data_IF_298437672145
#
_entry.id   IF_298437672145
#
_cell.length_a   1.000
_cell.length_b   1.000
_cell.length_c   1.000
_cell.angle_alpha   90.00
_cell.angle_beta   90.00
_cell.angle_gamma   90.00
#
_symmetry.space_group_name_H-M   'P 1'
#
loop_
_entity.id
_entity.type
_entity.pdbx_description
1 polymer ?
#
# COMPACT_ATOMS: atom_id res chain seq x y z
N UNK A 1 -19.05 -35.90 10.10
CA UNK A 1 -18.74 -35.57 8.36
C UNK A 1 -19.16 -33.77 8.41
N UNK A 2 -18.26 -33.27 8.47
CA UNK A 2 -17.50 -31.97 8.70
C UNK A 2 -18.79 -30.87 7.59
N UNK A 3 -19.65 -30.06 7.89
CA UNK A 3 -20.10 -29.30 6.65
C UNK A 3 -19.33 -28.23 5.78
N UNK A 4 -19.01 -28.94 4.65
CA UNK A 4 -18.28 -27.68 3.60
C UNK A 4 -18.45 -26.28 3.54
N UNK A 5 -20.09 -26.44 3.90
CA UNK A 5 -20.14 -24.82 3.74
C UNK A 5 -20.25 -23.86 4.64
N UNK A 6 -19.17 -24.22 5.61
CA UNK A 6 -18.39 -23.67 6.99
C UNK A 6 -17.25 -22.87 6.39
N UNK A 7 -16.79 -22.78 5.44
CA UNK A 7 -15.72 -22.87 4.86
C UNK A 7 -16.05 -21.33 4.59
N UNK A 8 -15.60 -20.49 5.61
CA UNK A 8 -15.72 -19.02 5.99
C UNK A 8 -16.07 -18.05 4.83
N UNK A 9 -16.87 -17.84 4.08
CA UNK A 9 -17.54 -16.64 2.68
C UNK A 9 -16.76 -15.30 3.19
N UNK A 10 -15.47 -15.19 4.33
CA UNK A 10 -15.24 -14.30 4.91
C UNK A 10 -13.80 -13.46 3.96
N UNK A 11 -13.27 -14.77 3.27
CA UNK A 11 -11.61 -14.79 2.75
C UNK A 11 -11.69 -13.97 1.63
N UNK A 12 -12.45 -14.86 1.08
CA UNK A 12 -11.91 -14.44 -0.50
C UNK A 12 -12.54 -12.77 -0.61
N UNK A 13 -13.78 -12.25 -0.23
CA UNK A 13 -14.60 -10.86 -0.29
C UNK A 13 -12.34 -9.79 0.29
N UNK A 14 -11.66 -10.26 1.11
CA UNK A 14 -11.36 -9.19 1.39
C UNK A 14 -9.75 -9.52 0.13
N UNK A 15 -9.73 -10.52 -0.15
CA UNK A 15 -8.52 -10.50 -0.95
C UNK A 15 -9.45 -9.68 -2.48
N UNK A 16 -10.49 -9.88 -2.67
CA UNK A 16 -11.54 -9.05 -3.73
C UNK A 16 -10.78 -7.49 -3.63
N UNK A 17 -11.30 -7.10 -2.56
CA UNK A 17 -11.68 -5.29 -2.08
C UNK A 17 -10.26 -4.91 -2.14
N UNK A 18 -8.96 -5.63 -1.82
CA UNK A 18 -7.54 -5.27 -1.89
C UNK A 18 -7.21 -4.93 -3.36
N UNK A 19 -7.82 -6.28 -3.89
CA UNK A 19 -6.93 -5.88 -5.18
C UNK A 19 -7.73 -5.15 -6.04
N UNK A 20 -9.23 -5.12 -5.96
CA UNK A 20 -10.07 -3.87 -6.80
C UNK A 20 -9.20 -2.41 -5.72
N UNK A 21 -9.13 -2.29 -5.11
CA UNK A 21 -8.53 -1.07 -4.67
C UNK A 21 -7.49 -0.67 -5.12
N UNK A 22 -6.14 -1.72 -4.83
CA UNK A 22 -5.10 -1.51 -5.91
C UNK A 22 -5.31 -1.34 -7.14
N UNK A 23 -5.98 -1.69 -7.89
CA UNK A 23 -5.96 -1.68 -9.31
C UNK A 23 -6.74 -0.32 -9.44
N UNK A 24 -7.74 0.40 -9.18
CA UNK A 24 -8.19 1.51 -9.15
C UNK A 24 -7.41 2.97 -8.57
N UNK A 25 -6.18 2.53 -7.73
CA UNK A 25 -5.02 3.30 -7.20
C UNK A 25 -4.22 3.14 -8.26
N UNK A 26 -3.95 2.16 -8.92
CA UNK A 26 -3.27 2.27 -10.28
C UNK A 26 -3.42 2.54 -11.61
N UNK A 27 -5.02 2.84 -11.89
CA UNK A 27 -5.55 3.33 -13.20
C UNK A 27 -5.66 4.95 -12.70
N UNK A 28 -5.78 5.01 -11.66
CA UNK A 28 -5.48 6.56 -10.92
C UNK A 28 -4.29 7.17 -11.29
N UNK A 29 -3.28 6.59 -10.66
CA UNK A 29 -1.89 6.87 -11.28
C UNK A 29 -1.33 6.85 -12.51
N UNK A 30 -2.26 5.90 -13.42
CA UNK A 30 -1.16 6.19 -14.76
C UNK A 30 -1.89 6.51 -16.03
N UNK A 31 -3.49 7.35 -14.95
CA UNK A 31 -4.68 8.68 -15.80
C UNK A 31 -3.95 9.74 -15.79
N UNK A 32 -3.05 9.84 -14.71
CA UNK A 32 -2.95 10.94 -14.00
C UNK A 32 -1.09 11.52 -14.67
N UNK A 33 -0.42 10.03 -14.97
CA UNK A 33 0.86 10.08 -15.66
C UNK A 33 0.37 10.39 -17.24
N UNK A 34 -0.65 9.94 -17.78
CA UNK A 34 -0.61 10.29 -19.00
C UNK A 34 -1.01 11.57 -19.33
N UNK A 35 -2.09 12.20 -18.54
CA UNK A 35 -2.72 13.25 -18.28
C UNK A 35 -1.41 14.54 -18.19
N UNK A 36 -0.71 14.43 -17.01
CA UNK A 36 0.46 14.58 -16.65
C UNK A 36 1.56 14.73 -18.16
N UNK A 37 2.37 13.80 -18.98
CA UNK A 37 2.93 14.00 -19.91
C UNK A 37 2.63 14.26 -20.89
N UNK A 38 1.22 14.49 -21.21
CA UNK A 38 0.70 15.14 -22.32
C UNK A 38 0.34 16.69 -22.21
N UNK A 39 0.79 16.97 -21.47
CA UNK A 39 0.73 18.97 -20.74
C UNK A 39 2.26 19.43 -20.58
N UNK A 40 2.30 19.78 -22.30
CA UNK A 40 4.16 20.42 -22.13
C UNK A 40 4.14 21.69 -21.89
N UNK A 41 3.57 22.48 -21.06
CA UNK A 41 3.09 23.65 -20.37
C UNK A 41 4.41 23.61 -19.45
N UNK A 42 5.33 24.60 -19.28
CA UNK A 42 6.27 24.61 -18.44
C UNK A 42 5.68 25.45 -17.24
N UNK A 43 6.13 24.81 -15.88
CA UNK A 43 5.76 25.61 -15.33
C UNK A 43 6.84 25.77 -14.24
N UNK A 44 6.93 27.02 -13.64
CA UNK A 44 7.98 27.52 -12.64
C UNK A 44 7.75 27.00 -11.49
N UNK A 45 7.90 26.55 -9.86
CA UNK A 45 7.65 25.81 -9.22
C UNK A 45 8.42 26.42 -8.31
N UNK A 46 8.30 27.87 -7.37
CA UNK A 46 8.87 28.34 -6.55
C UNK A 46 9.02 27.77 -4.84
N UNK A 47 9.93 27.76 -5.08
CA UNK A 47 10.20 26.74 -3.46
C UNK A 47 10.58 28.14 -2.30
N UNK A 48 11.01 29.10 -2.49
CA UNK A 48 11.30 30.74 -2.06
C UNK A 48 12.87 30.90 -1.99
N UNK A 49 13.88 30.60 -1.71
CA UNK A 49 15.22 31.20 -2.32
C UNK A 49 15.45 29.82 -4.04
N UNK A 50 14.74 28.85 -4.47
CA UNK A 50 15.39 28.00 -5.42
C UNK A 50 13.63 27.73 -5.97
N UNK A 51 13.70 27.80 -7.87
CA UNK A 51 12.62 28.04 -8.67
C UNK A 51 13.35 26.77 -9.48
N UNK A 52 12.49 25.77 -9.01
CA UNK A 52 12.44 24.80 -10.39
C UNK A 52 11.75 24.25 -11.75
N UNK A 53 12.39 25.12 -12.64
CA UNK A 53 11.40 25.52 -13.81
C UNK A 53 11.56 23.52 -14.31
N UNK A 54 9.83 23.33 -14.53
CA UNK A 54 9.90 22.07 -14.95
C UNK A 54 8.91 21.88 -15.89
N UNK A 55 8.32 20.56 -16.20
CA UNK A 55 6.62 20.74 -17.16
C UNK A 55 6.20 20.02 -16.16
N UNK A 56 4.54 20.21 -16.44
CA UNK A 56 3.38 20.29 -15.86
C UNK A 56 3.37 18.76 -15.19
N UNK A 57 3.94 17.52 -16.63
CA UNK A 57 3.87 16.21 -16.46
C UNK A 57 4.94 15.41 -15.03
N UNK A 58 6.34 16.50 -15.35
CA UNK A 58 6.98 15.74 -14.60
C UNK A 58 6.84 16.04 -13.06
N UNK A 59 6.31 17.34 -13.02
CA UNK A 59 5.90 17.95 -11.47
C UNK A 59 4.66 16.91 -11.11
N UNK A 60 4.08 16.27 -11.55
CA UNK A 60 2.65 15.55 -11.62
C UNK A 60 2.79 13.99 -11.43
N UNK A 61 3.75 13.52 -11.92
CA UNK A 61 4.59 12.04 -11.63
C UNK A 61 5.39 12.29 -11.03
N UNK A 62 6.12 13.52 -9.95
CA UNK A 62 7.11 13.53 -9.04
C UNK A 62 6.25 13.67 -7.93
N UNK A 63 4.97 14.19 -7.97
CA UNK A 63 4.02 14.38 -6.50
C UNK A 63 3.62 13.16 -6.13
N UNK A 64 3.13 12.09 -7.43
CA UNK A 64 2.07 11.35 -7.32
C UNK A 64 3.32 10.05 -6.89
N UNK A 65 4.52 10.27 -7.28
CA UNK A 65 5.48 9.38 -6.73
C UNK A 65 5.65 9.03 -4.82
N UNK A 66 6.25 10.42 -4.78
CA UNK A 66 6.49 11.02 -3.49
C UNK A 66 5.01 10.65 -2.50
N UNK A 67 3.86 10.74 -2.88
CA UNK A 67 2.56 10.98 -2.31
C UNK A 67 2.04 9.32 -2.28
N UNK A 68 2.61 8.53 -3.06
CA UNK A 68 2.57 6.66 -3.10
C UNK A 68 3.63 6.16 -2.44
N UNK A 69 4.76 6.52 -2.44
CA UNK A 69 5.69 6.18 -1.26
C UNK A 69 5.50 6.48 -0.28
N UNK A 70 4.82 7.64 0.60
CA UNK A 70 4.50 8.26 1.82
C UNK A 70 3.75 7.17 2.14
N UNK A 71 2.54 7.22 1.41
CA UNK A 71 1.51 6.28 2.04
C UNK A 71 1.60 4.96 1.95
N UNK A 72 2.60 4.35 1.61
CA UNK A 72 2.82 2.98 1.62
C UNK A 72 3.72 2.93 2.12
N UNK A 73 4.83 3.84 2.73
CA UNK A 73 5.35 3.34 4.23
C UNK A 73 4.49 3.76 5.66
N UNK A 74 3.70 4.40 5.71
CA UNK A 74 2.56 5.17 6.42
C UNK A 74 1.96 3.58 6.88
N UNK A 75 1.69 2.99 5.77
CA UNK A 75 0.86 1.63 6.34
C UNK A 75 1.23 0.64 6.47
N UNK A 76 2.71 0.72 6.15
CA UNK A 76 4.14 -0.48 6.19
C UNK A 76 4.46 -0.30 7.97
N UNK A 77 4.50 1.01 8.14
CA UNK A 77 4.90 1.06 9.96
C UNK A 77 3.43 1.22 10.65
N UNK A 78 2.19 1.34 10.18
CA UNK A 78 0.82 1.14 10.67
C UNK A 78 0.98 0.28 11.29
N UNK A 79 0.96 -1.27 10.29
CA UNK A 79 0.75 -2.59 10.75
C UNK A 79 1.68 -3.32 12.01
N UNK A 80 1.17 -3.45 12.99
CA UNK A 80 1.63 -4.15 13.91
C UNK A 80 1.86 -5.53 13.24
N UNK A 81 3.35 -5.48 13.64
CA UNK A 81 4.56 -6.59 13.04
C UNK A 81 3.90 -8.12 13.63
N UNK A 82 3.46 -9.31 12.86
CA UNK A 82 2.77 -10.31 13.52
C UNK A 82 4.06 -11.29 14.15
N UNK A 83 4.43 -11.36 15.56
CA UNK A 83 5.55 -11.86 15.86
C UNK A 83 4.92 -13.07 15.88
N UNK A 84 6.07 -13.87 15.27
CA UNK A 84 5.89 -15.73 15.52
C UNK A 84 5.91 -15.98 16.67
N UNK A 85 4.48 -16.58 17.38
CA UNK A 85 4.52 -16.97 18.51
C UNK A 85 5.85 -18.78 18.25
N UNK A 86 7.01 -18.92 17.96
CA UNK A 86 7.59 -19.94 17.41
C UNK A 86 8.02 -20.85 18.92
N UNK A 87 7.72 -20.96 20.23
CA UNK A 87 8.56 -20.77 21.56
C UNK A 87 7.63 -21.21 22.71
N UNK A 88 6.46 -21.21 22.25
CA UNK A 88 5.66 -21.18 23.93
C UNK A 88 5.25 -22.91 24.05
N UNK A 89 5.13 -23.90 23.20
CA UNK A 89 4.61 -24.95 23.33
C UNK A 89 5.83 -26.08 23.83
N UNK A 90 7.07 -25.95 24.17
CA UNK A 90 8.05 -26.53 24.79
C UNK A 90 8.05 -26.20 26.49
N UNK A 91 7.77 -25.62 26.89
CA UNK A 91 7.38 -25.61 28.46
C UNK A 91 6.51 -26.09 29.05
N UNK A 92 5.10 -26.58 28.25
CA UNK A 92 3.83 -27.32 28.54
C UNK A 92 4.06 -28.61 29.01
N UNK A 93 4.81 -29.44 27.74
CA UNK A 93 4.78 -30.17 27.58
C UNK A 93 6.22 -31.34 28.89
N UNK A 94 6.79 -30.32 29.77
CA UNK A 94 7.50 -30.11 30.39
C UNK A 94 7.04 -30.45 31.99
N UNK A 95 5.36 -30.15 32.19
CA UNK A 95 5.36 -30.38 33.60
C UNK A 95 4.66 -31.64 34.25
N UNK A 96 5.82 -32.39 34.82
CA UNK A 96 4.89 -33.65 35.52
C UNK A 96 3.96 -33.20 36.05
N UNK A 97 2.33 -34.19 35.90
CA UNK A 97 1.51 -33.96 37.01
C UNK A 97 1.58 -35.01 38.15
N UNK A 98 1.98 -33.98 39.30
CA UNK A 98 1.76 -34.73 40.35
C UNK A 98 0.56 -34.91 41.15
#
# INVERSE_FOLDING_TARGET
MLDPSAVEPAAYWEHDMRVLRSLFAALGLIAGAAVGALNREAIAIDFGPVALVTTLGIALIGAVLLGTLIGGAAVALGTPGRRPKHGADLRDASRPEV
#
